data_IF_136308855726
#
_entry.id   IF_136308855726
#
_cell.length_a   1.000
_cell.length_b   1.000
_cell.length_c   1.000
_cell.angle_alpha   90.00
_cell.angle_beta   90.00
_cell.angle_gamma   90.00
#
_symmetry.space_group_name_H-M   'P 1'
#
loop_
_entity.id
_entity.type
_entity.pdbx_description
1 polymer ?
#
# COMPACT_ATOMS: atom_id res chain seq x y z
N UNK A 1 17.10 -3.15 -15.08
CA UNK A 1 15.46 -2.56 -16.15
C UNK A 1 15.57 -3.08 -17.33
N UNK A 2 16.36 -3.13 -17.99
CA UNK A 2 16.72 -3.97 -19.27
C UNK A 2 15.87 -5.13 -19.29
N UNK A 3 16.06 -5.99 -18.55
CA UNK A 3 15.44 -7.54 -17.92
C UNK A 3 14.10 -7.48 -18.14
N UNK A 4 13.23 -6.99 -18.30
CA UNK A 4 12.35 -6.38 -18.49
C UNK A 4 11.64 -6.47 -19.72
N UNK A 5 12.44 -5.35 -21.04
CA UNK A 5 12.31 -5.25 -22.08
C UNK A 5 11.69 -6.53 -22.87
N UNK A 6 10.89 -6.67 -23.25
CA UNK A 6 10.73 -8.03 -24.13
C UNK A 6 9.60 -8.81 -23.14
N UNK A 7 8.89 -8.66 -22.30
CA UNK A 7 8.04 -9.54 -21.90
C UNK A 7 6.94 -8.96 -21.89
N UNK A 8 6.52 -8.12 -22.47
CA UNK A 8 4.90 -7.48 -22.55
C UNK A 8 4.17 -8.20 -22.70
N UNK A 9 3.48 -8.96 -22.77
CA UNK A 9 2.17 -10.21 -21.95
C UNK A 9 2.58 -10.60 -20.76
N UNK A 10 4.56 -11.17 -20.79
CA UNK A 10 4.93 -11.83 -19.53
C UNK A 10 4.53 -11.27 -18.44
N UNK A 11 4.90 -9.86 -18.54
CA UNK A 11 4.99 -8.82 -17.41
C UNK A 11 3.81 -8.70 -16.46
N UNK A 12 2.16 -8.97 -17.43
CA UNK A 12 1.16 -8.99 -16.97
C UNK A 12 0.82 -9.86 -16.13
N UNK A 13 1.29 -11.24 -16.29
CA UNK A 13 1.28 -12.58 -16.07
C UNK A 13 2.07 -12.88 -14.79
N UNK A 14 3.39 -11.91 -14.84
CA UNK A 14 4.19 -11.80 -14.02
C UNK A 14 3.31 -11.21 -12.61
N UNK A 15 2.92 -10.04 -12.65
CA UNK A 15 2.06 -9.14 -12.18
C UNK A 15 1.42 -9.76 -11.06
N UNK A 16 0.58 -10.57 -11.61
CA UNK A 16 -0.68 -11.36 -11.57
C UNK A 16 -0.28 -12.68 -10.31
N UNK A 17 0.36 -13.19 -11.00
CA UNK A 17 1.24 -14.28 -10.53
C UNK A 17 1.89 -13.76 -8.81
N UNK A 18 2.63 -12.54 -8.46
CA UNK A 18 3.05 -12.32 -7.22
C UNK A 18 1.80 -11.34 -6.63
N UNK A 19 0.66 -11.49 -7.00
CA UNK A 19 -0.67 -10.43 -6.56
C UNK A 19 -0.92 -12.34 -5.48
N UNK A 20 -0.83 -13.09 -6.60
CA UNK A 20 -1.84 -14.63 -5.53
C UNK A 20 -0.49 -14.44 -4.72
N UNK A 21 0.57 -14.38 -4.29
CA UNK A 21 1.56 -14.98 -3.69
C UNK A 21 1.49 -13.48 -2.42
N UNK A 22 1.17 -12.49 -2.78
CA UNK A 22 0.62 -11.62 -1.97
C UNK A 22 -0.48 -11.15 -1.19
N UNK A 23 -1.32 -12.35 -1.35
CA UNK A 23 -2.16 -12.49 -0.79
C UNK A 23 -2.39 -13.27 0.15
N UNK A 24 -1.59 -14.14 0.50
CA UNK A 24 -1.14 -15.20 1.92
C UNK A 24 -0.64 -14.30 3.13
N UNK A 25 -0.42 -14.73 4.11
CA UNK A 25 0.25 -13.70 4.83
C UNK A 25 1.04 -14.13 4.83
N UNK A 26 1.40 -15.50 5.10
CA UNK A 26 3.19 -16.39 5.50
C UNK A 26 3.86 -15.32 4.36
N UNK A 27 3.63 -15.47 3.27
CA UNK A 27 4.01 -15.23 1.74
C UNK A 27 4.20 -13.44 1.37
N UNK A 28 3.41 -12.79 2.58
CA UNK A 28 2.73 -11.49 2.24
C UNK A 28 4.15 -10.61 1.70
N UNK A 29 4.97 -10.67 2.74
CA UNK A 29 6.14 -9.16 2.95
C UNK A 29 7.63 -10.26 1.45
N UNK A 30 7.27 -11.57 1.26
CA UNK A 30 8.37 -11.49 -0.26
C UNK A 30 7.46 -10.99 -1.45
N UNK A 31 6.11 -11.36 -1.35
CA UNK A 31 5.13 -11.02 -2.54
C UNK A 31 5.52 -9.54 -2.70
N UNK A 32 5.21 -8.49 -1.61
CA UNK A 32 5.07 -6.93 -1.64
C UNK A 32 6.47 -6.62 -1.64
N UNK A 33 7.27 -7.35 -1.88
CA UNK A 33 8.88 -6.80 -1.43
C UNK A 33 8.62 -6.64 -3.62
N UNK A 34 8.66 -8.07 -3.90
CA UNK A 34 8.50 -8.12 -4.99
C UNK A 34 8.00 -7.15 -6.17
N UNK A 35 6.78 -7.20 -5.82
CA UNK A 35 5.81 -6.05 -6.65
C UNK A 35 6.18 -4.36 -6.33
N UNK A 36 6.98 -4.52 -5.30
CA UNK A 36 7.74 -2.82 -5.00
C UNK A 36 8.50 -2.48 -5.59
N UNK A 37 9.32 -3.90 -6.21
CA UNK A 37 10.48 -3.74 -7.17
C UNK A 37 9.69 -3.67 -8.88
N UNK A 38 9.44 -4.16 -8.81
CA UNK A 38 8.29 -3.92 -9.98
C UNK A 38 7.75 -2.52 -10.46
N UNK A 39 7.43 -2.62 -9.16
CA UNK A 39 7.07 -1.01 -9.33
C UNK A 39 7.59 0.28 -9.62
N UNK A 40 8.74 -0.10 -8.72
CA UNK A 40 10.03 0.98 -8.93
C UNK A 40 10.48 0.80 -10.14
N UNK A 41 10.61 -0.02 -10.88
CA UNK A 41 11.19 -0.23 -12.03
C UNK A 41 10.05 -0.25 -13.32
N UNK A 42 8.64 0.49 -13.16
CA UNK A 42 7.36 0.71 -14.12
C UNK A 42 8.05 1.66 -15.14
N UNK A 43 7.82 1.34 -16.35
CA UNK A 43 8.03 2.59 -17.17
C UNK A 43 6.67 2.20 -18.37
N UNK A 44 5.76 1.99 -17.85
CA UNK A 44 4.30 1.47 -18.58
C UNK A 44 3.23 1.93 -18.21
N UNK A 45 2.11 2.64 -19.00
CA UNK A 45 0.73 3.07 -18.29
C UNK A 45 0.15 2.26 -18.43
N UNK A 46 -0.08 0.95 -18.13
CA UNK A 46 -0.94 -0.23 -18.64
C UNK A 46 -2.04 -0.22 -17.44
N UNK A 47 -3.25 -1.03 -17.23
CA UNK A 47 -4.01 -1.66 -16.28
C UNK A 47 -3.56 -2.33 -16.02
N UNK A 48 -3.72 -2.31 -14.51
CA UNK A 48 -3.33 -3.33 -13.63
C UNK A 48 -1.94 -3.54 -13.87
N UNK A 49 -0.70 -2.57 -13.61
CA UNK A 49 0.10 -2.41 -13.38
C UNK A 49 0.55 -2.82 -11.84
N UNK A 50 2.04 -3.16 -12.29
CA UNK A 50 2.67 -3.37 -10.38
C UNK A 50 2.64 -2.52 -9.40
N UNK A 51 2.66 -1.11 -9.89
CA UNK A 51 2.27 -0.23 -8.96
C UNK A 51 0.81 -0.15 -8.54
N UNK A 52 0.11 0.09 -8.84
CA UNK A 52 -1.65 -0.41 -8.58
C UNK A 52 -2.08 -2.02 -7.77
N UNK A 53 -1.38 -2.42 -7.94
CA UNK A 53 -1.26 -3.78 -7.59
C UNK A 53 -0.69 -3.58 -6.21
N UNK A 54 0.41 -3.03 -5.76
CA UNK A 54 1.35 -3.23 -4.97
C UNK A 54 0.39 -2.00 -3.86
N UNK A 55 -0.18 -0.63 -4.31
CA UNK A 55 -0.68 0.02 -3.59
C UNK A 55 -2.15 -0.52 -3.02
N UNK A 56 -2.83 -1.77 -3.78
CA UNK A 56 -3.85 -1.94 -3.43
C UNK A 56 -4.13 -3.70 -2.37
N UNK A 57 -3.03 -3.32 -1.85
CA UNK A 57 -2.54 -4.20 -0.50
C UNK A 57 -2.24 -3.39 0.80
N UNK A 58 -3.07 -2.40 0.94
CA UNK A 58 -2.50 -1.00 1.86
C UNK A 58 -3.83 -0.68 2.31
N UNK A 59 -4.91 -0.85 1.99
CA UNK A 59 -6.39 -0.37 2.14
C UNK A 59 -6.42 -0.76 3.66
N UNK A 60 -7.37 0.09 4.19
CA UNK A 60 -7.73 -0.45 5.67
C UNK A 60 -8.66 -1.20 5.51
N UNK A 61 -9.32 -1.34 5.14
CA UNK A 61 -10.69 -2.30 4.39
C UNK A 61 -10.69 -2.68 2.69
N UNK A 62 -10.82 -3.83 2.86
CA UNK A 62 -10.84 -4.41 0.97
C UNK A 62 -9.51 -4.40 0.24
N UNK A 63 -8.41 -4.85 1.18
CA UNK A 63 -7.03 -4.83 0.73
C UNK A 63 -7.29 -6.32 -0.51
N UNK A 64 -6.01 -6.28 -1.08
CA UNK A 64 -5.93 -7.14 -1.77
C UNK A 64 -5.18 -8.66 -1.09
N UNK A 65 -5.09 -8.52 0.05
CA UNK A 65 -4.06 -9.48 0.60
C UNK A 65 -5.06 -9.93 1.97
N UNK A 66 -5.00 -11.19 2.41
CA UNK A 66 -5.37 -11.74 3.80
C UNK A 66 -4.41 -10.75 5.02
N UNK A 67 -3.15 -10.58 4.69
CA UNK A 67 -2.39 -9.97 5.70
C UNK A 67 -2.86 -9.09 6.67
N UNK A 68 -2.31 -9.10 7.96
CA UNK A 68 -2.69 -7.93 8.79
C UNK A 68 -2.59 -6.79 8.85
N UNK A 69 -3.61 -6.22 9.49
CA UNK A 69 -2.80 -4.37 9.51
C UNK A 69 -1.20 -4.59 9.72
N UNK A 70 -0.91 -5.18 10.81
CA UNK A 70 0.47 -4.85 11.40
C UNK A 70 1.35 -5.43 10.74
N UNK A 71 1.58 -6.44 9.54
CA UNK A 71 2.16 -7.17 9.08
C UNK A 71 2.26 -6.04 7.74
N UNK A 72 1.04 -5.53 7.06
CA UNK A 72 1.43 -4.57 6.39
C UNK A 72 2.39 -3.57 6.79
N UNK A 73 1.72 -3.04 8.31
CA UNK A 73 2.59 -1.60 8.48
C UNK A 73 3.74 -1.91 8.64
N UNK A 74 4.24 -3.21 9.61
CA UNK A 74 5.81 -3.64 9.44
C UNK A 74 6.41 -3.45 8.17
N UNK A 75 5.94 -3.75 7.38
CA UNK A 75 6.35 -4.07 5.66
C UNK A 75 6.54 -2.63 5.19
N UNK A 76 5.69 -1.69 5.22
CA UNK A 76 6.05 -0.29 4.91
C UNK A 76 7.12 0.12 5.94
N UNK A 77 7.18 0.19 7.04
CA UNK A 77 8.35 0.61 8.17
C UNK A 77 9.75 -0.13 7.77
N UNK A 78 9.52 -1.12 6.95
CA UNK A 78 11.15 -1.75 6.41
C UNK A 78 11.58 -1.01 5.00
N UNK A 79 10.63 -0.87 4.37
CA UNK A 79 10.62 -0.01 2.99
C UNK A 79 11.30 1.36 3.21
N UNK A 80 10.69 2.11 3.78
CA UNK A 80 10.86 3.81 4.19
C UNK A 80 12.28 4.03 3.60
N UNK A 81 12.99 3.18 4.45
CA UNK A 81 14.97 3.76 4.33
C UNK A 81 15.15 3.51 2.87
N UNK A 82 14.52 3.14 2.10
CA UNK A 82 15.23 3.07 0.20
C UNK A 82 14.56 4.27 -0.17
N UNK A 83 15.35 5.38 -0.56
CA UNK A 83 14.98 6.24 -1.98
C UNK A 83 14.43 6.51 -2.90
N UNK A 84 14.63 5.21 -3.78
CA UNK A 84 13.96 5.40 -4.81
C UNK A 84 12.44 4.47 -5.04
N UNK A 85 11.99 3.80 -3.50
CA UNK A 85 10.60 3.59 -3.48
C UNK A 85 9.78 4.24 -2.45
N UNK A 86 10.24 5.50 -2.07
CA UNK A 86 9.61 6.36 -1.23
C UNK A 86 8.27 7.29 -2.01
N UNK A 87 8.64 7.04 -3.19
CA UNK A 87 7.07 8.07 -3.95
C UNK A 87 6.06 6.69 -4.22
N UNK A 88 6.39 5.87 -4.68
CA UNK A 88 5.32 4.56 -4.27
C UNK A 88 4.85 4.18 -3.10
N UNK A 89 5.91 4.47 -1.78
CA UNK A 89 5.21 4.13 -0.17
C UNK A 89 4.23 5.30 -0.23
N UNK A 90 4.29 6.75 -0.51
CA UNK A 90 3.60 7.54 -0.89
C UNK A 90 2.52 7.53 -1.14
N UNK A 91 1.76 6.73 -2.47
CA UNK A 91 0.66 6.22 -3.02
C UNK A 91 0.32 5.33 -1.86
N UNK A 92 1.13 4.51 -1.16
CA UNK A 92 0.61 3.18 -0.31
C UNK A 92 0.09 3.81 0.79
N UNK A 93 0.76 4.78 1.35
CA UNK A 93 0.10 5.36 2.45
C UNK A 93 -0.60 6.52 2.33
N UNK A 94 -0.93 7.05 1.51
CA UNK A 94 -2.38 7.84 0.84
C UNK A 94 -3.55 6.87 0.34
N UNK A 95 -3.48 5.27 0.17
CA UNK A 95 -4.34 4.56 0.01
C UNK A 95 -4.50 3.85 1.23
N UNK A 96 -3.70 3.95 2.45
CA UNK A 96 -3.75 3.40 4.06
C UNK A 96 -4.53 4.63 4.58
N UNK A 97 -4.40 5.44 4.41
CA UNK A 97 -4.78 6.60 4.88
C UNK A 97 -6.36 6.77 4.81
N UNK A 98 -7.17 6.93 3.73
CA UNK A 98 -8.13 6.35 3.23
C UNK A 98 -9.48 5.72 3.80
N UNK A 99 -10.12 6.01 4.99
CA UNK A 99 -11.22 5.35 5.56
C UNK A 99 -12.23 5.16 5.20
N UNK A 100 -12.74 5.88 3.56
CA UNK A 100 -14.19 5.81 3.43
C UNK A 100 -13.84 5.83 1.73
N UNK A 101 -15.01 5.32 0.54
CA UNK A 101 -14.75 5.28 -0.23
C UNK A 101 -14.00 3.81 -0.85
N UNK A 102 -14.31 2.96 -0.43
CA UNK A 102 -13.54 1.87 -1.03
C UNK A 102 -13.93 1.52 -2.15
N UNK A 103 -13.06 1.52 -2.73
CA UNK A 103 -13.87 0.93 -4.30
C UNK A 103 -12.55 0.03 -4.19
N UNK A 104 -12.78 -1.55 -4.35
CA UNK A 104 -12.16 -2.68 -4.86
C UNK A 104 -11.87 -2.93 -6.38
N UNK A 105 -10.51 -3.10 -6.74
CA UNK A 105 -9.98 -3.64 -7.79
C UNK A 105 -9.24 -4.62 -7.89
N UNK A 106 -9.55 -5.33 -8.28
CA UNK A 106 -8.77 -6.87 -8.26
C UNK A 106 -8.33 -8.02 -7.09
N UNK A 107 -7.82 -8.44 -7.07
CA UNK A 107 -7.77 -9.55 -6.11
C UNK A 107 -7.79 -10.74 -6.47
N UNK A 108 -7.05 -11.95 -5.38
CA UNK A 108 -7.20 -13.10 -5.75
C UNK A 108 -8.67 -13.72 -5.82
N UNK A 109 -9.66 -13.50 -6.58
CA UNK A 109 -11.07 -14.09 -5.95
C UNK A 109 -11.22 -15.80 -6.00
N UNK A 110 -9.92 -16.59 -6.72
CA UNK A 110 -9.95 -17.86 -5.88
C UNK A 110 -8.85 -18.49 -6.17
N UNK A 111 -8.79 -19.61 -5.06
CA UNK A 111 -7.52 -20.67 -5.25
C UNK A 111 -8.15 -21.98 -5.09
N UNK A 112 -8.46 -22.71 -6.29
CA UNK A 112 -8.77 -23.57 -6.58
C UNK A 112 -10.20 -23.58 -5.98
N UNK A 113 -10.90 -24.40 -5.43
CA UNK A 113 -12.46 -24.56 -4.91
C UNK A 113 -12.57 -23.69 -3.87
N UNK A 114 -11.37 -23.12 -2.79
CA UNK A 114 -11.23 -22.31 -1.75
C UNK A 114 -11.80 -20.71 -1.89
N UNK A 115 -12.64 -20.09 -1.18
CA UNK A 115 -13.07 -18.92 -1.61
C UNK A 115 -12.17 -18.38 -0.62
N UNK A 116 -11.17 -17.30 -1.22
CA UNK A 116 -10.76 -16.17 -0.58
C UNK A 116 -11.05 -15.11 0.29
N UNK A 117 -10.54 -14.69 1.31
CA UNK A 117 -11.68 -13.49 2.37
C UNK A 117 -10.19 -12.86 2.34
N UNK A 118 -10.63 -11.59 2.01
CA UNK A 118 -9.27 -10.43 2.08
C UNK A 118 -9.54 -9.78 3.67
N UNK A 119 -8.34 -9.94 4.51
CA UNK A 119 -8.50 -9.21 5.72
C UNK A 119 -9.46 -8.69 6.32
N UNK A 120 -9.72 -8.68 7.32
CA UNK A 120 -10.97 -7.16 8.16
C UNK A 120 -10.51 -7.28 9.18
N UNK A 121 -10.35 -5.75 9.39
CA UNK A 121 -9.77 -5.56 11.00
C UNK A 121 -10.48 -5.93 12.01
N UNK A 122 -10.04 -6.47 13.18
CA UNK A 122 -11.27 -7.07 14.33
C UNK A 122 -11.44 -5.97 15.47
N UNK A 123 -10.37 -4.93 15.74
CA UNK A 123 -10.48 -4.16 16.66
C UNK A 123 -10.50 -2.67 16.22
N UNK A 124 -10.83 -1.49 16.62
CA UNK A 124 -10.85 -0.65 16.87
C UNK A 124 -9.20 0.06 16.98
N UNK A 125 -8.35 -1.02 17.99
CA UNK A 125 -7.29 -0.38 18.23
C UNK A 125 -6.48 -1.04 17.21
N UNK A 126 -6.24 -2.28 16.36
CA UNK A 126 -5.49 -2.23 15.40
C UNK A 126 -5.89 -1.40 14.09
N UNK A 127 -6.79 -0.51 14.22
CA UNK A 127 -6.98 -0.07 13.07
C UNK A 127 -6.55 1.44 13.31
N UNK A 128 -6.48 2.06 15.22
CA UNK A 128 -5.82 2.91 15.50
C UNK A 128 -4.12 3.20 15.00
N UNK A 129 -3.44 1.97 15.60
CA UNK A 129 -2.36 1.60 15.49
C UNK A 129 -1.59 1.58 14.56
N UNK A 130 -2.62 0.96 13.30
CA UNK A 130 -2.22 1.37 11.35
C UNK A 130 -2.35 2.50 11.45
N UNK A 131 -3.40 3.57 11.55
CA UNK A 131 -3.50 5.06 11.02
C UNK A 131 -2.64 5.86 11.70
N UNK A 132 -2.20 6.03 12.89
CA UNK A 132 -1.00 5.87 13.29
C UNK A 132 0.14 6.21 13.15
N UNK A 133 0.56 4.79 12.82
CA UNK A 133 1.61 4.15 11.99
C UNK A 133 1.87 4.88 10.69
N UNK A 134 1.01 5.06 9.57
CA UNK A 134 0.69 5.24 8.59
C UNK A 134 1.35 7.14 8.69
N UNK A 135 0.45 7.71 9.82
CA UNK A 135 1.16 9.21 9.49
C UNK A 135 2.30 9.29 9.93
N UNK A 136 2.75 8.41 11.52
CA UNK A 136 3.98 8.61 11.42
C UNK A 136 5.44 8.09 10.34
N UNK A 137 4.91 7.87 9.60
CA UNK A 137 5.99 7.04 8.10
C UNK A 137 5.80 8.43 7.50
N UNK A 138 4.83 9.23 7.23
CA UNK A 138 4.77 10.22 6.84
C UNK A 138 5.37 11.54 7.42
N UNK A 139 5.38 11.47 8.61
CA UNK A 139 6.51 12.87 9.19
C UNK A 139 8.33 12.12 8.54
N UNK A 140 8.25 11.08 9.26
CA UNK A 140 9.13 10.36 8.95
C UNK A 140 9.93 10.24 7.27
N UNK A 141 9.37 10.03 6.47
CA UNK A 141 9.78 10.65 5.12
C UNK A 141 9.51 11.93 4.50
N UNK A 142 9.09 13.33 5.52
CA UNK A 142 9.17 14.05 5.45
C UNK A 142 10.81 14.85 5.98
N UNK A 143 11.14 14.41 7.22
CA UNK A 143 12.51 14.47 7.76
C UNK A 143 13.80 13.76 7.07
N UNK A 144 13.50 12.92 6.66
CA UNK A 144 14.55 12.20 5.84
C UNK A 144 14.31 12.96 4.34
N UNK A 145 13.37 13.28 3.53
CA UNK A 145 13.69 13.87 2.65
C UNK A 145 12.25 14.96 1.95
N UNK A 146 13.13 15.84 2.61
CA UNK A 146 11.63 17.01 2.16
C UNK A 146 11.49 17.63 1.36
N UNK A 147 12.13 17.15 -0.22
CA UNK A 147 11.69 17.23 -1.27
C UNK A 147 10.02 16.82 -1.84
N UNK A 148 9.93 16.27 -0.28
CA UNK A 148 8.77 15.23 -0.64
C UNK A 148 6.99 15.74 0.06
N UNK A 149 7.76 17.14 0.46
CA UNK A 149 6.61 17.65 1.72
C UNK A 149 5.28 17.85 0.74
N UNK A 150 5.43 18.77 0.01
CA UNK A 150 4.36 19.21 -0.81
C UNK A 150 3.66 17.56 -1.27
N UNK A 151 3.92 16.00 -1.75
CA UNK A 151 3.38 15.07 -2.03
C UNK A 151 2.62 14.56 -0.54
N UNK A 152 3.50 15.05 0.76
CA UNK A 152 2.55 14.35 2.56
C UNK A 152 1.70 15.27 2.43
N UNK A 153 1.93 16.25 2.39
CA UNK A 153 0.95 17.92 2.33
C UNK A 153 -0.47 17.30 1.90
N UNK A 154 -0.04 17.10 0.22
CA UNK A 154 -1.19 16.28 -0.44
C UNK A 154 -2.51 15.10 -0.34
N UNK A 155 -1.54 14.45 0.89
CA UNK A 155 -2.39 12.83 0.72
C UNK A 155 -2.50 13.83 2.04
N UNK A 156 -2.23 14.12 3.01
CA UNK A 156 -3.20 14.52 4.36
C UNK A 156 -4.15 15.34 4.01
N UNK A 157 -4.00 16.39 3.37
CA UNK A 157 -5.12 17.19 2.62
C UNK A 157 -6.51 16.40 2.11
N UNK A 158 -6.13 15.50 1.06
CA UNK A 158 -6.87 14.78 0.34
C UNK A 158 -7.98 13.78 1.47
N UNK A 159 -7.22 13.20 2.59
CA UNK A 159 -7.59 12.25 3.63
C UNK A 159 -8.32 13.25 5.06
N UNK A 160 -7.90 14.44 5.11
CA UNK A 160 -8.39 15.18 5.92
C UNK A 160 -9.56 15.16 7.04
N UNK A 161 -10.66 15.79 6.15
CA UNK A 161 -11.71 15.48 6.25
C UNK A 161 -12.43 13.82 7.06
N UNK A 162 -12.30 12.93 6.21
CA UNK A 162 -12.49 11.66 6.59
C UNK A 162 -11.59 11.03 8.11
N UNK A 163 -10.05 11.21 8.08
CA UNK A 163 -9.46 11.71 9.70
C UNK A 163 -9.83 12.11 10.63
N UNK A 164 -10.92 13.40 10.60
CA UNK A 164 -11.53 14.16 11.71
C UNK A 164 -12.67 13.34 11.78
N UNK A 165 -13.45 13.11 10.94
CA UNK A 165 -14.49 12.62 11.52
C UNK A 165 -14.36 11.02 12.07
N UNK A 166 -13.62 10.73 11.54
CA UNK A 166 -12.83 9.03 12.24
C UNK A 166 -12.26 9.23 14.03
N UNK A 167 -12.00 10.66 14.12
CA UNK A 167 -11.09 10.99 15.52
C UNK A 167 -10.08 11.09 15.73
N UNK A 168 -9.17 11.02 14.19
CA UNK A 168 -7.75 11.15 14.20
C UNK A 168 -7.46 12.59 13.39
N UNK A 169 -8.03 13.55 13.57
CA UNK A 169 -8.07 14.89 13.31
C UNK A 169 -6.45 15.43 14.00
N UNK A 170 -6.45 15.74 15.43
CA UNK A 170 -5.49 15.93 16.35
C UNK A 170 -4.21 15.09 16.05
N UNK A 171 -3.94 14.15 15.40
CA UNK A 171 -3.09 13.20 15.22
C UNK A 171 -2.39 13.68 13.13
N UNK A 172 -3.13 14.04 12.36
CA UNK A 172 -3.22 14.77 11.23
C UNK A 172 -2.89 15.96 11.71
N UNK A 173 -3.20 16.81 12.01
CA UNK A 173 -3.00 17.98 12.15
C UNK A 173 -1.20 18.34 12.92
N UNK A 174 -1.15 17.51 13.67
CA UNK A 174 0.64 16.94 14.26
C UNK A 174 1.45 16.99 12.97
N UNK A 175 1.07 16.15 12.10
CA UNK A 175 2.04 15.93 10.86
C UNK A 175 2.09 17.30 9.46
N UNK A 176 1.54 18.42 9.36
CA UNK A 176 1.12 19.62 8.82
C UNK A 176 2.16 20.63 9.50
#
# INVERSE_FOLDING_TARGET
VDLLRGIDEGRRNLVWTIEKICFEPNTFERGAETMLLLAVAENENISNNATGQFISLFPLYLPATAATLEQRLLFLQKQVQYKERQLILLSALGRALRIRDFIFFGGAEQRGTEKLSNYQPKTNEDISKYIHGCLGMLMVLIEENPALLDKCSEILECNLGCLCEAGYGWSTMNCI
#
